data_IF_790037218021
#
_entry.id   IF_790037218021
#
_cell.length_a   1.000
_cell.length_b   1.000
_cell.length_c   1.000
_cell.angle_alpha   90.00
_cell.angle_beta   90.00
_cell.angle_gamma   90.00
#
_symmetry.space_group_name_H-M   'P 1'
#
loop_
_entity.id
_entity.type
_entity.pdbx_description
1 polymer ?
#
# COMPACT_ATOMS: atom_id res chain seq x y z
N UNK A 1 -13.89 4.68 1.95
CA UNK A 1 -12.46 5.27 2.21
C UNK A 1 -11.45 4.62 2.13
N UNK A 2 -10.34 4.98 1.65
CA UNK A 2 -8.74 3.93 1.49
C UNK A 2 -8.05 4.93 2.62
N UNK A 3 -7.62 3.93 3.38
CA UNK A 3 -6.76 4.08 4.33
C UNK A 3 -5.81 4.83 3.96
N UNK A 4 -5.11 4.20 2.64
CA UNK A 4 -3.73 5.37 2.09
C UNK A 4 -4.22 6.75 1.39
N UNK A 5 -5.08 6.97 1.41
CA UNK A 5 -5.86 8.48 1.01
C UNK A 5 -5.17 9.78 1.90
N UNK A 6 -5.40 8.87 3.35
CA UNK A 6 -4.97 10.05 4.67
C UNK A 6 -3.51 9.81 4.79
N UNK A 7 -2.52 9.27 4.07
CA UNK A 7 -1.22 9.07 4.16
C UNK A 7 -0.78 10.20 3.23
N UNK A 8 0.34 10.99 3.96
CA UNK A 8 1.18 11.85 3.11
C UNK A 8 2.21 11.15 1.99
N UNK A 9 2.89 11.94 1.30
CA UNK A 9 3.72 11.53 0.23
C UNK A 9 4.78 10.77 0.44
N UNK A 10 5.10 11.23 1.94
CA UNK A 10 6.37 10.89 2.30
C UNK A 10 5.90 9.51 2.64
N UNK A 11 4.96 8.91 3.52
CA UNK A 11 4.62 7.82 4.03
C UNK A 11 4.52 6.71 2.76
N UNK A 12 3.73 7.12 2.08
CA UNK A 12 3.43 6.28 0.91
C UNK A 12 4.69 6.09 0.18
N UNK A 13 5.49 6.86 -0.01
CA UNK A 13 7.29 6.28 -0.65
C UNK A 13 7.63 5.36 0.62
N UNK A 14 7.44 5.75 1.90
CA UNK A 14 8.43 5.36 2.62
C UNK A 14 7.69 3.11 2.40
N UNK A 15 6.69 3.42 2.14
CA UNK A 15 5.56 2.10 1.76
C UNK A 15 6.19 1.28 0.38
N UNK A 16 6.42 1.51 -0.27
CA UNK A 16 6.84 1.15 -1.78
C UNK A 16 7.58 -0.10 -2.01
N UNK A 17 8.88 -0.06 -0.75
CA UNK A 17 9.71 -1.14 -0.98
C UNK A 17 8.82 -2.75 -0.34
N UNK A 18 7.93 -2.61 0.48
CA UNK A 18 7.29 -3.08 1.24
C UNK A 18 6.10 -3.75 0.28
N UNK A 19 5.36 -2.98 -0.43
CA UNK A 19 4.82 -3.04 -1.31
C UNK A 19 5.06 -3.66 -2.95
N UNK A 20 6.07 -3.74 -3.02
CA UNK A 20 7.27 -4.06 -4.00
C UNK A 20 7.39 -5.71 -3.81
N UNK A 21 7.64 -5.86 -2.64
CA UNK A 21 8.10 -7.41 -2.03
C UNK A 21 6.38 -8.40 -1.72
N UNK A 22 4.90 -7.40 -1.28
CA UNK A 22 4.03 -7.86 -1.49
C UNK A 22 3.50 -8.53 -3.04
N UNK A 23 3.99 -7.62 -3.54
CA UNK A 23 4.12 -8.18 -5.68
C UNK A 23 4.13 -9.14 -5.93
N UNK A 24 5.60 -9.53 -5.44
CA UNK A 24 6.52 -10.86 -5.55
C UNK A 24 6.60 -11.47 -5.00
N UNK A 25 6.99 -12.96 -5.76
CA UNK A 25 6.76 -13.91 -5.18
C UNK A 25 8.36 -14.10 -3.79
N UNK A 26 8.89 -13.62 -4.01
CA UNK A 26 9.63 -13.15 -2.49
C UNK A 26 8.58 -12.79 -1.38
N UNK A 27 8.42 -13.70 -1.07
CA UNK A 27 7.52 -13.26 0.65
C UNK A 27 8.34 -13.71 1.89
N UNK A 28 10.08 -14.60 1.63
CA UNK A 28 10.47 -14.64 2.69
C UNK A 28 11.08 -13.88 3.68
N UNK A 29 11.56 -12.52 2.54
CA UNK A 29 12.68 -11.70 3.34
C UNK A 29 11.43 -10.43 4.96
N UNK A 30 10.37 -10.61 4.65
CA UNK A 30 9.82 -9.89 5.52
C UNK A 30 9.89 -8.64 5.05
N UNK A 31 8.53 -7.45 5.57
CA UNK A 31 8.34 -6.09 5.61
C UNK A 31 9.24 -5.40 6.49
N UNK A 32 10.08 -4.34 5.53
CA UNK A 32 10.44 -3.48 6.45
C UNK A 32 10.08 -2.50 7.46
N UNK A 33 8.82 -2.09 6.99
CA UNK A 33 8.09 -0.78 7.77
C UNK A 33 7.18 -1.37 8.49
N UNK A 34 7.16 -1.01 9.52
CA UNK A 34 6.04 -1.32 10.62
C UNK A 34 4.69 -1.20 10.76
N UNK A 35 4.69 -0.05 10.13
CA UNK A 35 3.25 0.64 9.99
C UNK A 35 2.73 -0.05 8.72
N UNK A 36 3.39 -0.78 7.80
CA UNK A 36 2.90 -1.12 6.13
C UNK A 36 2.74 -2.29 7.16
N UNK A 37 3.30 -3.33 8.02
CA UNK A 37 2.57 -4.64 8.42
C UNK A 37 1.80 -4.47 9.40
N UNK A 38 1.58 -3.48 10.03
CA UNK A 38 0.23 -3.10 10.79
C UNK A 38 -1.35 -3.09 9.92
N UNK A 39 -0.66 -2.18 8.67
CA UNK A 39 -2.11 -1.98 7.87
C UNK A 39 -2.23 -3.33 6.85
N UNK A 40 -1.36 -4.23 6.92
CA UNK A 40 -1.45 -5.69 6.28
C UNK A 40 -2.45 -6.69 7.17
N UNK A 41 -1.95 -6.08 8.48
CA UNK A 41 -2.51 -7.37 9.40
C UNK A 41 -3.91 -6.77 9.82
N UNK A 42 -3.95 -5.81 9.62
CA UNK A 42 -5.65 -5.29 9.44
C UNK A 42 -6.39 -5.90 8.28
N UNK A 43 -6.00 -5.70 7.16
CA UNK A 43 -6.35 -5.92 5.94
C UNK A 43 -7.00 -7.31 5.98
N UNK A 44 -5.90 -8.56 6.60
CA UNK A 44 -6.10 -9.95 6.46
C UNK A 44 -7.42 -10.03 7.34
N UNK A 45 -7.13 -8.94 8.51
CA UNK A 45 -8.39 -9.41 9.58
C UNK A 45 -9.69 -9.18 8.73
N UNK A 46 -9.88 -8.05 8.23
CA UNK A 46 -10.72 -7.45 7.70
C UNK A 46 -11.40 -8.18 6.74
N UNK A 47 -10.59 -8.81 5.32
CA UNK A 47 -10.97 -9.29 4.30
C UNK A 47 -10.13 -10.86 4.10
N UNK A 48 -9.98 -11.45 5.26
CA UNK A 48 -9.18 -12.98 5.25
C UNK A 48 -8.30 -12.96 3.82
N UNK A 49 -8.84 -14.45 3.14
CA UNK A 49 -7.37 -14.40 2.78
C UNK A 49 -7.02 -13.55 1.25
N UNK A 50 -8.03 -12.72 0.88
CA UNK A 50 -8.04 -11.56 -0.41
C UNK A 50 -7.49 -10.46 0.21
N UNK A 51 -7.15 -10.64 1.36
CA UNK A 51 -6.63 -8.76 2.16
C UNK A 51 -5.53 -8.09 1.77
N UNK A 52 -4.85 -8.95 0.77
CA UNK A 52 -3.53 -8.36 0.49
C UNK A 52 -3.68 -8.01 -0.90
N UNK A 53 -4.72 -8.87 -1.86
CA UNK A 53 -4.79 -8.00 -2.59
C UNK A 53 -5.53 -6.69 -2.64
N UNK A 54 -6.81 -6.78 -2.12
CA UNK A 54 -6.92 -5.65 -1.51
C UNK A 54 -6.20 -4.37 -1.31
N UNK A 55 -5.17 -4.77 -0.54
CA UNK A 55 -4.36 -3.81 0.10
C UNK A 55 -3.91 -3.26 -0.92
N UNK A 56 -3.49 -4.57 -2.02
CA UNK A 56 -2.29 -4.04 -3.12
C UNK A 56 -3.03 -2.95 -4.03
N UNK A 57 -4.03 -3.26 -4.03
CA UNK A 57 -5.15 -2.46 -4.93
C UNK A 57 -5.18 -1.10 -4.38
N UNK A 58 -5.69 -1.07 -3.00
CA UNK A 58 -6.04 0.42 -2.35
C UNK A 58 -4.34 1.10 -2.44
N UNK A 59 -3.71 0.97 -1.70
CA UNK A 59 -2.13 1.29 -2.21
C UNK A 59 -1.85 2.01 -3.83
N UNK A 60 -2.08 0.90 -4.49
CA UNK A 60 -1.95 1.48 -6.02
C UNK A 60 -2.97 3.06 -6.52
N UNK A 61 -4.03 2.21 -5.97
CA UNK A 61 -5.46 3.42 -6.11
C UNK A 61 -4.43 5.16 -5.79
N UNK A 62 -4.45 4.81 -4.30
CA UNK A 62 -4.09 6.40 -3.87
C UNK A 62 -2.73 6.78 -4.18
N UNK A 63 -2.21 6.16 -4.54
CA UNK A 63 -0.58 6.54 -5.50
C UNK A 63 -1.07 7.36 -6.56
N UNK A 64 -1.68 6.32 -7.82
CA UNK A 64 -2.53 6.75 -8.62
C UNK A 64 -3.03 8.16 -8.77
N UNK A 65 -3.59 8.28 -8.18
CA UNK A 65 -4.95 9.42 -8.08
C UNK A 65 -3.43 10.72 -7.62
N UNK A 66 -2.71 10.21 -6.78
CA UNK A 66 -1.77 11.63 -6.57
C UNK A 66 -0.75 11.76 -7.76
N UNK A 67 -0.47 10.83 -8.69
CA UNK A 67 -0.02 10.87 -9.78
C UNK A 67 -0.84 11.43 -11.04
N UNK A 68 -1.45 11.53 -11.05
CA UNK A 68 -3.12 12.12 -11.84
C UNK A 68 -3.08 13.34 -11.89
N UNK A 69 -3.41 13.94 -10.29
CA UNK A 69 -3.27 15.61 -9.95
C UNK A 69 -1.95 15.64 -10.17
N UNK A 70 -1.10 15.70 -10.12
CA UNK A 70 0.13 16.06 -10.43
C UNK A 70 0.27 16.26 -12.23
N UNK A 71 0.21 15.47 -12.80
CA UNK A 71 -0.22 15.28 -14.52
C UNK A 71 -0.81 16.60 -14.54
N UNK A 72 -2.18 16.55 -13.68
CA UNK A 72 -3.28 17.57 -14.67
C UNK A 72 -2.97 18.83 -14.17
N UNK A 73 -2.31 19.11 -13.45
CA UNK A 73 -2.25 20.72 -12.82
C UNK A 73 -1.56 21.07 -13.20
N UNK A 74 -0.81 21.17 -14.22
CA UNK A 74 0.19 22.19 -15.06
C UNK A 74 -0.57 22.81 -15.65
#
# INVERSE_FOLDING_TARGET
MNIFEEKTDSELLSYFPDYQKLCSLDKYTGFQNPDFTAILKSYREKFGPIGEGVLGHDFFEAVFQRWEKTVHND
#
